data_IF_431073909355
#
_entry.id   IF_431073909355
#
_cell.length_a   1.000
_cell.length_b   1.000
_cell.length_c   1.000
_cell.angle_alpha   90.00
_cell.angle_beta   90.00
_cell.angle_gamma   90.00
#
_symmetry.space_group_name_H-M   'P 1'
#
loop_
_entity.id
_entity.type
_entity.pdbx_description
1 polymer ?
#
# COMPACT_ATOMS: atom_id res chain seq x y z
N UNK A 1 3.57 -40.73 10.37
CA UNK A 1 3.36 -39.42 10.39
C UNK A 1 4.73 -39.30 11.17
N UNK A 2 5.29 -38.51 9.97
CA UNK A 2 6.70 -37.58 10.18
C UNK A 2 6.37 -36.61 11.46
N UNK A 3 7.48 -36.51 12.38
CA UNK A 3 7.53 -35.86 13.70
C UNK A 3 8.26 -34.66 12.85
N UNK A 4 7.32 -33.51 12.73
CA UNK A 4 7.83 -32.70 11.90
C UNK A 4 8.66 -32.05 13.24
N UNK A 5 10.19 -32.01 13.02
CA UNK A 5 11.17 -31.62 13.64
C UNK A 5 11.05 -29.89 13.55
N UNK A 6 10.94 -29.19 14.67
CA UNK A 6 11.05 -28.17 14.90
C UNK A 6 11.73 -27.03 14.50
N UNK A 7 13.11 -27.31 14.17
CA UNK A 7 13.89 -27.19 13.38
C UNK A 7 13.64 -27.21 11.87
N UNK A 8 12.93 -28.37 11.36
CA UNK A 8 12.60 -28.08 9.91
C UNK A 8 11.26 -27.08 9.52
N UNK A 9 10.65 -27.09 10.76
CA UNK A 9 9.21 -25.58 10.41
C UNK A 9 10.05 -24.46 10.23
N UNK A 10 10.98 -24.27 11.30
CA UNK A 10 11.78 -23.03 11.59
C UNK A 10 12.71 -23.04 10.09
N UNK A 11 13.58 -23.47 9.51
CA UNK A 11 14.42 -23.87 8.58
C UNK A 11 13.02 -23.10 7.37
N UNK A 12 11.67 -23.81 6.84
CA UNK A 12 10.55 -23.31 6.24
C UNK A 12 10.11 -21.77 6.35
N UNK A 13 9.65 -21.84 7.48
CA UNK A 13 9.32 -20.47 8.19
C UNK A 13 10.45 -19.73 7.78
N UNK A 14 11.54 -19.44 7.84
CA UNK A 14 12.79 -18.21 7.88
C UNK A 14 13.37 -18.60 6.24
N UNK A 15 13.14 -19.42 5.55
CA UNK A 15 13.40 -19.53 4.31
C UNK A 15 12.90 -18.22 3.36
N UNK A 16 14.12 -17.44 3.68
CA UNK A 16 14.45 -16.05 2.52
C UNK A 16 14.68 -16.63 1.32
N UNK A 17 13.07 -16.39 0.24
CA UNK A 17 13.56 -16.42 -1.33
C UNK A 17 14.18 -14.93 -2.12
N UNK A 18 15.83 -14.91 -1.84
CA UNK A 18 16.31 -13.87 -2.71
C UNK A 18 15.97 -13.57 -3.83
N UNK A 19 15.53 -14.52 -4.59
CA UNK A 19 14.95 -14.20 -6.07
C UNK A 19 14.07 -13.30 -6.36
N UNK A 20 12.90 -12.53 -4.98
CA UNK A 20 12.10 -11.58 -4.42
C UNK A 20 12.51 -10.88 -4.37
N UNK A 21 14.23 -10.30 -4.11
CA UNK A 21 14.44 -9.19 -3.81
C UNK A 21 14.37 -8.47 -5.33
N UNK A 22 15.23 -9.32 -6.67
CA UNK A 22 14.99 -8.19 -7.83
C UNK A 22 13.82 -8.08 -8.57
N UNK A 23 12.73 -8.91 -7.79
CA UNK A 23 11.12 -9.04 -8.79
C UNK A 23 10.27 -8.08 -7.95
N UNK A 24 10.31 -7.60 -6.34
CA UNK A 24 9.31 -6.98 -6.05
C UNK A 24 9.74 -5.47 -5.26
N UNK A 25 8.99 -4.47 -5.18
CA UNK A 25 9.10 -3.05 -4.66
C UNK A 25 9.74 -3.36 -3.42
N UNK A 26 10.61 -3.51 -2.61
CA UNK A 26 11.22 -3.11 -1.81
C UNK A 26 12.14 -1.81 -1.34
N UNK A 27 11.77 -1.20 -0.46
CA UNK A 27 13.08 0.06 0.16
C UNK A 27 14.40 -0.87 0.87
N UNK A 28 15.01 -0.67 0.64
CA UNK A 28 16.17 -0.96 1.77
C UNK A 28 16.27 -0.54 3.36
N UNK A 29 16.25 -1.74 4.26
CA UNK A 29 15.23 -1.74 5.25
C UNK A 29 15.74 -0.24 6.49
N UNK A 30 17.39 0.11 6.27
CA UNK A 30 17.97 1.37 6.57
C UNK A 30 16.89 3.06 5.93
N UNK A 31 16.90 2.56 5.05
CA UNK A 31 16.08 3.93 3.88
C UNK A 31 14.99 4.26 4.66
N UNK A 32 14.23 3.54 4.90
CA UNK A 32 12.47 3.53 5.89
C UNK A 32 12.75 3.63 7.20
N UNK A 33 13.87 3.30 7.76
CA UNK A 33 13.73 3.23 9.22
C UNK A 33 14.06 5.04 9.97
N UNK A 34 14.94 5.46 9.04
CA UNK A 34 14.83 7.10 8.75
C UNK A 34 13.61 7.72 8.85
N UNK A 35 12.60 7.27 8.04
CA UNK A 35 11.05 8.16 8.27
C UNK A 35 10.17 7.41 8.81
N UNK A 36 10.65 6.50 9.34
CA UNK A 36 9.23 5.31 10.41
C UNK A 36 9.10 6.04 11.30
N UNK A 37 9.77 6.60 11.89
CA UNK A 37 9.06 7.07 13.67
C UNK A 37 8.30 8.71 13.28
N UNK A 38 8.67 9.40 11.96
CA UNK A 38 8.25 10.52 11.44
C UNK A 38 7.06 10.16 11.19
N UNK A 39 6.59 9.04 10.19
CA UNK A 39 5.27 8.52 9.64
C UNK A 39 4.57 8.08 10.95
N UNK A 40 5.17 6.89 11.57
CA UNK A 40 4.37 6.20 12.85
C UNK A 40 3.64 7.07 13.87
N UNK A 41 4.52 7.99 14.62
CA UNK A 41 4.14 9.08 15.09
C UNK A 41 3.94 10.49 15.22
N UNK A 42 2.76 11.02 15.84
CA UNK A 42 2.83 12.47 15.60
C UNK A 42 3.56 13.12 16.81
N UNK A 43 4.05 14.44 15.80
CA UNK A 43 5.12 14.90 17.06
C UNK A 43 4.37 15.36 18.25
N UNK A 44 5.55 15.25 19.45
CA UNK A 44 5.62 15.35 20.76
C UNK A 44 4.77 16.82 20.99
N UNK A 45 5.26 17.90 20.43
CA UNK A 45 5.14 18.80 20.46
C UNK A 45 3.48 19.18 20.32
N UNK A 46 2.56 19.64 21.71
CA UNK A 46 1.05 19.89 21.51
C UNK A 46 1.00 20.75 20.64
N UNK A 47 -0.43 20.76 19.59
CA UNK A 47 -0.95 21.52 18.52
C UNK A 47 -1.81 22.96 18.93
N UNK A 48 -0.83 24.00 18.82
CA UNK A 48 -1.26 25.36 18.78
C UNK A 48 -1.94 25.99 18.13
N UNK A 49 -2.08 25.62 16.44
CA UNK A 49 -3.57 25.72 15.79
C UNK A 49 -3.81 25.02 15.41
N UNK A 50 -5.47 25.57 15.36
CA UNK A 50 -6.41 24.30 14.76
C UNK A 50 -6.82 24.35 13.20
N UNK A 51 -7.39 23.63 12.84
CA UNK A 51 -7.92 23.01 11.67
C UNK A 51 -8.57 24.14 10.63
N UNK A 52 -8.78 25.38 11.15
CA UNK A 52 -9.49 26.32 10.15
C UNK A 52 -10.46 25.83 10.05
N UNK A 53 -10.74 25.83 8.78
CA UNK A 53 -12.84 25.61 8.26
C UNK A 53 -13.14 24.16 8.99
N UNK A 54 -12.26 23.65 8.51
CA UNK A 54 -12.50 22.08 9.52
C UNK A 54 -13.04 21.73 11.15
N UNK A 55 -12.64 22.88 11.84
CA UNK A 55 -12.54 23.36 13.20
C UNK A 55 -14.50 23.18 13.67
N UNK A 56 -15.37 23.38 12.12
CA UNK A 56 -16.49 23.20 12.61
C UNK A 56 -16.83 21.69 12.77
N UNK A 57 -16.37 20.88 11.72
CA UNK A 57 -17.02 19.91 12.14
C UNK A 57 -16.56 18.94 13.49
N UNK A 58 -17.67 18.30 13.86
CA UNK A 58 -17.34 16.86 14.87
C UNK A 58 -16.19 15.92 14.84
N UNK A 59 -15.45 15.87 15.51
CA UNK A 59 -14.39 14.39 15.25
C UNK A 59 -15.11 13.69 14.72
N UNK A 60 -16.18 13.12 14.90
CA UNK A 60 -17.09 11.92 13.74
C UNK A 60 -17.47 12.06 12.60
N UNK A 61 -17.08 13.00 11.87
CA UNK A 61 -17.14 13.13 10.67
C UNK A 61 -16.00 13.64 10.21
N UNK A 62 -15.02 14.20 10.95
CA UNK A 62 -13.64 14.23 10.74
C UNK A 62 -12.81 12.65 10.03
N UNK A 63 -13.43 11.51 10.95
CA UNK A 63 -13.22 10.17 10.88
C UNK A 63 -13.30 10.01 9.93
N UNK A 64 -14.97 10.16 9.47
CA UNK A 64 -15.35 9.62 8.64
C UNK A 64 -14.34 10.10 7.05
N UNK A 65 -14.43 11.44 7.12
CA UNK A 65 -13.46 12.25 6.13
C UNK A 65 -12.07 11.27 6.00
N UNK A 66 -11.48 11.44 7.22
CA UNK A 66 -9.83 10.47 6.89
C UNK A 66 -10.32 9.24 6.50
N UNK A 67 -11.14 8.38 6.86
CA UNK A 67 -11.42 6.73 6.05
C UNK A 67 -11.72 7.31 4.78
N UNK A 68 -11.90 8.00 3.99
CA UNK A 68 -12.25 8.42 2.67
C UNK A 68 -11.10 9.12 2.23
N UNK A 69 -10.19 9.95 2.64
CA UNK A 69 -9.41 9.92 1.54
C UNK A 69 -8.26 8.67 0.93
N UNK A 70 -7.84 9.18 -0.06
CA UNK A 70 -7.24 7.86 -0.68
C UNK A 70 -5.69 8.32 0.10
N UNK A 71 -4.22 7.25 0.12
CA UNK A 71 -3.30 6.96 0.20
C UNK A 71 -2.71 8.49 0.53
N UNK A 72 -2.88 9.34 -1.42
CA UNK A 72 -2.09 10.20 -1.20
C UNK A 72 -2.73 11.50 -0.62
N UNK A 73 -3.89 11.65 -0.76
CA UNK A 73 -4.36 12.88 -0.15
C UNK A 73 -4.76 13.14 1.30
N UNK A 74 -4.65 11.71 2.09
CA UNK A 74 -4.51 11.64 3.76
C UNK A 74 -2.90 11.95 3.96
N UNK A 75 -1.94 11.29 3.27
CA UNK A 75 -0.50 11.27 3.14
C UNK A 75 -0.39 13.28 3.39
N UNK A 76 -0.86 13.80 2.74
CA UNK A 76 -0.70 15.25 2.32
C UNK A 76 -1.43 15.96 3.37
N UNK A 77 -2.55 15.70 3.75
CA UNK A 77 -3.47 16.06 4.99
C UNK A 77 -2.73 16.20 6.39
N UNK A 78 -1.78 14.76 6.41
CA UNK A 78 -1.26 14.64 7.61
C UNK A 78 0.04 15.77 8.39
N UNK A 79 0.62 16.15 6.73
CA UNK A 79 1.48 16.71 6.85
C UNK A 79 0.98 18.73 6.74
N UNK A 80 -0.25 18.94 6.55
CA UNK A 80 -0.47 20.60 6.59
C UNK A 80 0.20 21.04 8.07
N UNK A 81 -0.70 20.51 9.53
CA UNK A 81 -0.25 20.55 10.53
C UNK A 81 -0.43 19.98 11.56
N UNK A 82 -0.25 20.35 12.76
CA UNK A 82 0.14 19.69 14.18
C UNK A 82 -1.14 18.93 14.32
N UNK A 83 -2.04 19.82 14.05
CA UNK A 83 -3.68 19.30 14.66
C UNK A 83 -4.09 18.31 13.49
N UNK A 84 -3.78 18.45 12.20
CA UNK A 84 -4.01 17.11 11.02
C UNK A 84 -3.25 16.38 11.33
N UNK A 85 -2.03 16.29 11.83
CA UNK A 85 -1.28 14.99 11.91
C UNK A 85 -1.51 14.42 12.61
N UNK A 86 -2.12 14.96 13.80
CA UNK A 86 -2.55 14.46 15.30
C UNK A 86 -3.86 13.29 14.95
N UNK A 87 -4.57 14.11 14.34
CA UNK A 87 -6.05 13.35 14.04
C UNK A 87 -5.69 12.01 12.88
N UNK A 88 -4.84 12.67 11.85
CA UNK A 88 -4.52 11.59 10.87
C UNK A 88 -3.56 10.36 11.94
N UNK A 89 -2.86 10.45 12.93
CA UNK A 89 -2.49 9.72 13.78
C UNK A 89 -3.03 8.80 14.25
N UNK A 90 -4.54 9.21 15.28
CA UNK A 90 -4.98 8.35 15.64
C UNK A 90 -6.14 6.91 15.06
N UNK A 91 -6.44 7.73 13.85
CA UNK A 91 -6.87 6.17 12.86
C UNK A 91 -6.00 4.83 12.69
N UNK A 92 -7.04 4.10 13.12
CA UNK A 92 -6.67 2.52 13.66
C UNK A 92 -6.00 2.18 12.07
N UNK A 93 -6.64 1.96 11.14
CA UNK A 93 -6.51 1.61 9.59
C UNK A 93 -4.69 1.95 9.56
N UNK A 94 -4.65 3.64 10.06
CA UNK A 94 -2.97 4.14 9.45
C UNK A 94 -2.26 3.52 10.14
N UNK A 95 -2.49 3.38 11.47
CA UNK A 95 -1.20 3.18 12.24
C UNK A 95 -0.86 1.84 11.93
N UNK A 96 -2.02 0.50 11.89
CA UNK A 96 -1.68 -0.60 11.45
C UNK A 96 -1.06 -0.84 9.83
N UNK A 97 -1.16 -0.11 8.89
CA UNK A 97 -0.63 0.21 7.64
C UNK A 97 0.97 0.40 7.94
N UNK A 98 0.80 1.87 8.51
CA UNK A 98 2.77 2.19 8.77
C UNK A 98 3.40 1.28 9.71
N UNK A 99 2.55 0.74 10.36
CA UNK A 99 3.43 0.03 11.42
C UNK A 99 3.82 -1.68 10.45
N UNK A 100 3.12 -2.17 10.10
CA UNK A 100 3.59 -3.34 9.38
C UNK A 100 3.20 -3.57 7.56
N UNK A 101 2.77 -2.19 7.05
CA UNK A 101 2.65 -2.71 5.33
C UNK A 101 2.96 -1.07 5.21
N UNK A 102 4.15 -0.66 5.71
CA UNK A 102 4.80 0.58 5.38
C UNK A 102 5.53 0.72 3.75
N UNK A 103 6.31 -0.60 3.31
CA UNK A 103 6.43 -0.86 2.09
C UNK A 103 5.36 -1.19 1.31
N UNK A 104 4.29 -1.25 1.39
CA UNK A 104 3.34 -1.52 0.58
C UNK A 104 2.42 -0.28 0.60
N UNK A 105 2.39 0.37 1.32
CA UNK A 105 1.98 2.36 1.48
C UNK A 105 3.06 3.12 0.60
N UNK A 106 4.23 2.65 0.58
CA UNK A 106 5.29 3.60 -0.16
C UNK A 106 5.55 2.73 -1.88
N UNK A 107 5.21 1.45 -2.02
CA UNK A 107 4.98 0.86 -3.29
C UNK A 107 4.01 1.83 -3.82
N UNK A 108 2.77 2.18 -3.28
CA UNK A 108 1.61 3.06 -3.77
C UNK A 108 1.96 4.09 -4.30
N UNK A 109 2.66 4.82 -3.43
CA UNK A 109 3.19 6.45 -3.66
C UNK A 109 4.16 6.17 -5.07
N UNK A 110 5.42 5.28 -4.60
CA UNK A 110 6.07 5.08 -6.07
C UNK A 110 5.73 5.14 -7.56
N UNK A 111 4.43 3.83 -7.33
CA UNK A 111 3.94 3.38 -8.35
C UNK A 111 3.20 4.63 -8.79
N UNK A 112 2.48 5.37 -8.18
CA UNK A 112 1.67 6.41 -8.25
C UNK A 112 -0.26 6.00 -8.66
N UNK A 113 -0.09 4.64 -7.30
CA UNK A 113 -1.35 3.97 -7.29
C UNK A 113 -1.83 4.17 -6.15
N UNK A 114 -1.87 5.51 -5.45
CA UNK A 114 -1.69 5.81 -3.86
C UNK A 114 -3.60 6.90 -3.82
N UNK A 115 -3.60 7.48 -5.46
CA UNK A 115 -4.78 8.20 -5.19
C UNK A 115 -5.68 7.35 -5.32
N UNK A 116 -6.24 6.12 -5.63
CA UNK A 116 -6.75 4.51 -5.80
C UNK A 116 -7.59 4.28 -4.69
N UNK A 117 -6.65 4.34 -3.76
CA UNK A 117 -6.97 3.51 -2.56
C UNK A 117 -7.04 3.99 -1.57
N UNK A 118 -7.44 3.88 -0.14
CA UNK A 118 -7.67 4.42 1.10
C UNK A 118 -6.77 3.45 1.89
N UNK A 119 -7.09 4.03 3.07
CA UNK A 119 -5.91 3.12 4.02
C UNK A 119 -6.57 1.93 4.64
N UNK A 120 -7.78 2.31 4.44
CA UNK A 120 -9.07 0.89 4.72
C UNK A 120 -8.68 0.02 3.99
N UNK A 121 -8.37 -0.18 2.94
CA UNK A 121 -8.25 -1.17 1.69
C UNK A 121 -6.68 -1.50 1.91
N UNK A 122 -6.00 -0.99 2.12
CA UNK A 122 -4.68 -1.59 2.65
C UNK A 122 -4.73 -2.46 3.53
N UNK A 123 -5.55 -1.71 5.06
CA UNK A 123 -5.53 -2.51 6.22
C UNK A 123 -6.14 -3.63 5.86
N UNK A 124 -7.69 -3.84 5.03
CA UNK A 124 -8.22 -5.16 4.79
C UNK A 124 -7.12 -6.26 4.17
N UNK A 125 -6.26 -5.44 3.42
CA UNK A 125 -5.17 -6.33 2.41
C UNK A 125 -4.18 -7.06 3.78
N UNK A 126 -3.82 -6.11 4.90
CA UNK A 126 -3.31 -6.79 6.01
C UNK A 126 -3.38 -7.53 6.87
N UNK A 127 -4.92 -7.69 6.90
CA UNK A 127 -5.47 -8.39 7.99
C UNK A 127 -5.89 -9.61 8.08
N UNK A 128 -5.87 -10.07 6.15
CA UNK A 128 -6.40 -10.73 5.42
C UNK A 128 -5.14 -11.98 5.43
N UNK A 129 -5.49 -13.31 5.41
CA UNK A 129 -4.54 -13.80 5.09
C UNK A 129 -4.64 -14.84 3.84
N UNK A 130 -5.48 -14.71 2.86
CA UNK A 130 -6.03 -15.47 1.74
C UNK A 130 -5.40 -14.78 0.77
N UNK A 131 -5.19 -15.33 -0.10
CA UNK A 131 -5.14 -14.99 -1.58
C UNK A 131 -6.08 -14.54 -2.45
N UNK A 132 -6.47 -13.39 -2.95
CA UNK A 132 -7.89 -13.24 -3.21
C UNK A 132 -8.39 -13.51 -4.31
N UNK A 133 -7.49 -14.46 -5.38
CA UNK A 133 -7.44 -14.89 -6.82
C UNK A 133 -7.74 -16.80 -6.32
N UNK A 134 -6.81 -16.77 -5.63
CA UNK A 134 -6.82 -18.51 -5.16
C UNK A 134 -6.68 -19.01 -3.58
N UNK A 135 -7.67 -19.60 -3.34
CA UNK A 135 -7.52 -19.74 -1.60
C UNK A 135 -6.44 -20.19 -0.81
N UNK A 136 -5.48 -20.17 -1.22
CA UNK A 136 -3.91 -20.42 -0.56
C UNK A 136 -3.60 -19.12 -0.17
N UNK A 137 -2.35 -19.43 1.26
CA UNK A 137 -1.97 -18.34 1.62
C UNK A 137 -1.60 -16.73 0.67
N UNK A 138 -2.12 -15.72 0.89
CA UNK A 138 -1.91 -14.61 -0.07
C UNK A 138 -0.56 -13.85 0.27
N UNK A 139 0.80 -14.50 0.56
CA UNK A 139 2.28 -13.40 0.69
C UNK A 139 2.43 -12.23 0.42
N UNK A 140 1.73 -11.73 -0.72
CA UNK A 140 1.83 -10.73 -1.14
C UNK A 140 1.00 -9.73 -1.54
N UNK A 141 1.39 -8.45 -1.32
CA UNK A 141 0.29 -7.18 -1.87
C UNK A 141 0.79 -6.95 -3.61
N UNK A 142 -0.66 -6.95 -4.36
CA UNK A 142 -0.62 -6.91 -5.71
C UNK A 142 -1.07 -5.59 -5.69
N UNK A 143 -0.01 -4.48 -6.13
CA UNK A 143 -0.52 -3.17 -5.57
C UNK A 143 -1.72 -2.58 -6.86
N UNK A 144 -1.66 -3.31 -7.82
CA UNK A 144 -2.65 -2.63 -8.86
C UNK A 144 -4.27 -2.74 -8.22
N UNK A 145 -4.76 -3.45 -7.25
CA UNK A 145 -6.00 -4.04 -6.62
C UNK A 145 -6.07 -4.22 -5.38
N UNK A 146 -4.84 -3.48 -4.85
CA UNK A 146 -4.27 -3.77 -3.32
C UNK A 146 -4.99 -4.74 -2.67
N UNK A 147 -4.65 -5.71 -3.55
CA UNK A 147 -5.44 -6.86 -2.74
C UNK A 147 -4.00 -8.02 -2.44
N UNK A 148 -4.36 -9.27 -1.43
CA UNK A 148 -3.12 -9.94 -1.24
C UNK A 148 -3.65 -11.21 -2.12
N UNK A 149 -1.97 -11.58 -3.43
CA UNK A 149 -2.12 -12.66 -3.98
C UNK A 149 -0.39 -13.53 -3.73
N UNK A 150 -1.20 -15.04 -3.82
CA UNK A 150 0.27 -15.82 -3.62
C UNK A 150 1.41 -16.00 -4.86
N UNK A 151 2.55 -16.05 -4.48
CA UNK A 151 3.15 -16.36 -5.79
C UNK A 151 2.78 -16.90 -6.88
N UNK A 152 1.88 -18.17 -7.13
CA UNK A 152 1.42 -18.81 -8.10
C UNK A 152 0.35 -17.50 -8.96
N UNK A 153 -0.37 -16.83 -8.25
CA UNK A 153 -1.12 -15.89 -8.63
C UNK A 153 -0.47 -15.11 -9.93
N UNK A 154 1.08 -14.65 -9.02
CA UNK A 154 1.51 -13.20 -9.88
C UNK A 154 2.05 -14.14 -11.34
N UNK A 155 2.99 -15.16 -11.28
CA UNK A 155 3.39 -16.01 -11.94
C UNK A 155 2.22 -16.26 -13.34
N UNK A 156 0.97 -16.78 -12.44
CA UNK A 156 0.13 -17.26 -13.75
C UNK A 156 -1.42 -17.04 -14.16
N UNK A 157 -1.81 -16.26 -13.11
CA UNK A 157 -3.12 -15.48 -13.15
C UNK A 157 -3.46 -14.50 -14.24
N UNK A 158 -4.34 -14.63 -15.20
CA UNK A 158 -4.26 -14.07 -16.19
C UNK A 158 -5.07 -12.77 -15.56
N UNK A 159 -5.54 -12.69 -14.90
CA UNK A 159 -6.31 -11.12 -13.92
C UNK A 159 -5.12 -10.40 -13.06
N UNK A 160 -4.17 -10.86 -13.50
CA UNK A 160 -3.41 -9.89 -12.56
C UNK A 160 -1.73 -9.70 -13.60
N UNK A 161 -2.11 -10.01 -14.87
CA UNK A 161 -1.36 -9.57 -16.23
C UNK A 161 -1.57 -8.29 -16.27
N UNK A 162 0.03 -7.32 -16.40
CA UNK A 162 0.05 -6.10 -16.95
C UNK A 162 0.55 -5.71 -18.51
N UNK A 163 0.23 -5.04 -18.75
CA UNK A 163 0.89 -4.40 -19.91
C UNK A 163 0.86 -3.02 -20.50
N UNK A 164 1.69 -2.92 -20.82
CA UNK A 164 2.49 -1.49 -21.03
C UNK A 164 1.45 -0.40 -22.29
N UNK A 165 1.51 0.57 -21.43
CA UNK A 165 0.31 1.79 -22.56
C UNK A 165 0.95 1.48 -24.11
N UNK A 166 2.06 1.44 -24.31
CA UNK A 166 2.58 1.32 -25.76
C UNK A 166 2.15 0.21 -26.46
N UNK A 167 2.38 -1.00 -25.75
CA UNK A 167 1.87 -2.53 -26.07
C UNK A 167 -0.41 -2.37 -26.51
N UNK A 168 -0.43 -1.89 -25.40
CA UNK A 168 -1.76 -2.14 -25.43
C UNK A 168 -2.48 -0.94 -26.41
N UNK A 169 -1.54 0.25 -26.62
CA UNK A 169 -1.62 1.08 -27.94
C UNK A 169 -1.57 -0.14 -28.97
N UNK A 170 -0.93 -0.31 -29.54
CA UNK A 170 -0.53 -1.50 -31.14
C UNK A 170 -1.63 -1.91 -30.76
N UNK A 171 -1.84 -2.69 -29.90
CA UNK A 171 -2.70 -4.07 -30.30
C UNK A 171 -4.54 -3.55 -30.16
N UNK A 172 -4.46 -2.27 -29.70
CA UNK A 172 -5.88 -1.64 -29.87
C UNK A 172 -6.14 -0.75 -30.94
N UNK A 173 -4.85 -0.31 -31.55
CA UNK A 173 -4.63 0.43 -32.65
C UNK A 173 -5.46 2.22 -32.15
N UNK A 174 -5.42 2.59 -30.65
CA UNK A 174 -5.78 3.14 -30.26
C UNK A 174 -4.80 4.28 -29.83
N UNK A 175 -4.31 5.71 -29.65
CA UNK A 175 -3.70 6.16 -29.13
C UNK A 175 -3.40 6.65 -27.71
N UNK A 176 -2.30 5.97 -27.10
CA UNK A 176 -1.89 5.71 -25.69
C UNK A 176 -2.26 6.88 -24.80
N UNK A 177 -2.32 8.50 -25.72
CA UNK A 177 -3.48 9.54 -25.14
C UNK A 177 -5.05 9.34 -24.84
N UNK A 178 -5.35 8.44 -25.59
CA UNK A 178 -6.97 8.23 -25.69
C UNK A 178 -7.37 6.75 -24.75
N UNK A 179 -6.54 6.32 -25.03
CA UNK A 179 -6.52 4.84 -23.77
C UNK A 179 -6.16 5.20 -22.39
N UNK A 180 -5.14 6.35 -21.80
CA UNK A 180 -5.59 6.90 -20.70
C UNK A 180 -6.19 7.68 -19.98
N UNK A 181 -7.61 8.15 -21.17
CA UNK A 181 -8.62 8.92 -20.30
C UNK A 181 -9.50 7.71 -19.71
N UNK A 182 -9.25 6.31 -20.84
CA UNK A 182 -10.70 5.73 -20.45
C UNK A 182 -9.64 4.33 -19.39
N UNK A 183 -8.38 4.53 -18.88
CA UNK A 183 -7.63 3.57 -18.15
C UNK A 183 -8.26 3.69 -17.34
N UNK A 184 -8.62 2.92 -16.13
CA UNK A 184 -9.41 3.64 -14.95
C UNK A 184 -7.70 3.39 -13.96
N UNK A 185 -7.03 2.35 -14.41
CA UNK A 185 -5.54 2.35 -13.21
C UNK A 185 -4.48 2.23 -14.16
N UNK A 186 -3.60 2.95 -14.12
CA UNK A 186 -2.10 3.43 -14.42
C UNK A 186 -0.98 3.34 -13.77
N UNK A 187 -0.33 2.28 -13.49
CA UNK A 187 0.78 2.26 -12.91
C UNK A 187 1.97 2.67 -13.23
N UNK A 188 2.90 3.56 -12.94
CA UNK A 188 4.12 3.87 -13.04
C UNK A 188 5.00 2.71 -12.21
N UNK A 189 6.26 2.04 -13.83
CA UNK A 189 7.43 1.33 -13.25
C UNK A 189 8.16 2.18 -11.99
N UNK A 190 8.67 1.32 -11.27
CA UNK A 190 9.60 2.19 -10.23
C UNK A 190 11.03 2.07 -11.09
N UNK A 191 11.97 3.01 -11.43
CA UNK A 191 13.60 2.92 -11.62
C UNK A 191 14.10 1.90 -10.68
N UNK A 192 14.76 1.14 -10.89
CA UNK A 192 15.86 0.51 -10.28
C UNK A 192 15.23 -1.75 -10.52
N UNK A 193 14.00 -1.45 -11.46
CA UNK A 193 13.50 -2.50 -11.47
C UNK A 193 13.27 -2.72 -13.17
#
# INVERSE_FOLDING_TARGET
MANTDAASILDVCAYHRHDFDLVLIRSRPHENQVVRESIEKPFTTTPTVKLGALDILPNELLNIILRNLDLLSYFWFRHVNRRSRLLASELQEYKVVVRHGIEGFGGMLRTRLATHFTFEDMYRALIDETCSFYKNFGGFLYLPTAARCCFACIENALELRAISMSALSKLTKVSAKRLGLHTEYTLRTVPGI
#
